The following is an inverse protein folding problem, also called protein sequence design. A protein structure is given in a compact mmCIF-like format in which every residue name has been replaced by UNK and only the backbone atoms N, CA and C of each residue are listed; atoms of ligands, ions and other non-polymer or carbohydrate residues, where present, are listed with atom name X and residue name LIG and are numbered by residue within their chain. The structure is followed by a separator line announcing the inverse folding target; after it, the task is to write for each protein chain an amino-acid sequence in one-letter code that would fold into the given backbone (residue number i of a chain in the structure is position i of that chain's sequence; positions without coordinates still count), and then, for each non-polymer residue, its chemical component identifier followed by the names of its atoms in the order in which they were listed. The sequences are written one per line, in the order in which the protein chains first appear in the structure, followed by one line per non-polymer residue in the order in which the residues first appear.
data_IF_870100700544
#
_entry.id   IF_870100700544
#
_cell.length_a   1.000
_cell.length_b   1.000
_cell.length_c   1.000
_cell.angle_alpha   90.00
_cell.angle_beta   90.00
_cell.angle_gamma   90.00
#
_symmetry.space_group_name_H-M   'P 1'
#
loop_
_entity.id
_entity.type
_entity.pdbx_description
1 polymer ?
#
# COMPACT_ATOMS: atom_id res chain seq x y z
N UNK A 1 -2.55 -6.12 5.24
CA UNK A 1 -3.05 -4.79 4.98
C UNK A 1 -4.29 -5.58 4.39
N UNK A 2 -5.06 -5.00 4.61
CA UNK A 2 -6.52 -5.11 3.87
C UNK A 2 -6.68 -4.05 2.67
N UNK A 3 -6.57 -4.53 1.60
CA UNK A 3 -7.06 -3.25 0.20
C UNK A 3 -8.33 -3.48 -0.23
N UNK A 4 -9.30 -2.42 -0.30
CA UNK A 4 -10.54 -2.28 -1.20
C UNK A 4 -10.12 -1.60 -2.11
N UNK A 5 -10.76 -2.51 -3.44
CA UNK A 5 -10.93 -1.68 -5.15
C UNK A 5 -12.27 -1.34 -5.45
N UNK A 6 -12.63 -0.34 -6.44
CA UNK A 6 -14.09 -0.50 -6.72
C UNK A 6 -14.24 -1.15 -8.03
N UNK A 7 -15.11 -2.19 -8.37
CA UNK A 7 -15.45 -3.01 -9.29
C UNK A 7 -16.81 -2.31 -10.38
N UNK A 8 -16.50 -2.17 -11.60
CA UNK A 8 -17.38 -1.82 -12.04
C UNK A 8 -17.83 -2.45 -13.40
N UNK A 9 -19.83 -3.32 -12.98
CA UNK A 9 -19.49 -4.45 -13.90
C UNK A 9 -21.07 -3.90 -15.45
N UNK A 10 -20.18 -3.27 -16.33
CA UNK A 10 -20.81 -2.66 -17.09
C UNK A 10 -22.44 -3.93 -18.33
N UNK A 11 -21.90 -4.99 -17.70
CA UNK A 11 -22.52 -6.17 -18.17
C UNK A 11 -24.25 -6.57 -18.10
N UNK A 12 -24.78 -5.80 -16.47
CA UNK A 12 -25.88 -6.02 -16.33
C UNK A 12 -26.83 -4.64 -15.87
N UNK A 13 -27.09 -4.14 -16.65
CA UNK A 13 -26.60 -2.63 -15.89
C UNK A 13 -25.75 -2.11 -14.78
N UNK A 14 -25.83 -0.39 -14.50
CA UNK A 14 -24.04 0.34 -14.13
C UNK A 14 -24.18 -0.36 -12.10
N UNK A 15 -23.91 -1.84 -12.27
CA UNK A 15 -23.75 -2.01 -10.72
C UNK A 15 -22.30 -1.99 -10.65
N UNK A 16 -22.00 -1.69 -9.06
CA UNK A 16 -20.95 -1.33 -8.99
C UNK A 16 -20.94 -1.94 -7.55
N UNK A 17 -19.61 -3.03 -7.34
CA UNK A 17 -19.21 -4.02 -6.25
C UNK A 17 -17.80 -3.14 -5.70
N UNK A 18 -17.58 -4.01 -4.43
CA UNK A 18 -16.28 -3.58 -3.41
C UNK A 18 -15.61 -5.04 -3.71
N UNK A 19 -13.95 -5.06 -4.06
CA UNK A 19 -13.33 -6.39 -3.91
C UNK A 19 -12.20 -6.14 -3.05
N UNK A 20 -12.51 -6.74 -1.69
CA UNK A 20 -11.69 -6.89 -1.25
C UNK A 20 -10.08 -7.75 -1.01
N UNK A 21 -9.08 -7.65 -1.16
CA UNK A 21 -8.15 -8.28 -0.90
C UNK A 21 -6.98 -8.15 0.29
N UNK A 22 -6.69 -8.94 0.90
CA UNK A 22 -5.67 -9.07 1.76
C UNK A 22 -4.38 -9.38 1.40
N UNK A 23 -3.12 -8.38 1.54
CA UNK A 23 -2.10 -8.72 1.23
C UNK A 23 -1.23 -8.71 2.15
N UNK A 24 -0.27 -9.71 2.91
CA UNK A 24 0.54 -9.58 3.67
C UNK A 24 2.27 -9.15 3.11
N UNK A 25 2.90 -9.19 3.46
CA UNK A 25 4.54 -9.14 3.08
C UNK A 25 5.32 -8.58 4.67
N UNK A 26 6.95 -8.45 4.26
CA UNK A 26 7.96 -8.04 5.39
C UNK A 26 7.28 -6.89 6.01
N UNK A 27 7.72 -6.62 7.16
CA UNK A 27 7.68 -4.92 7.53
C UNK A 27 8.11 -4.04 6.74
N UNK A 28 7.50 -3.11 6.53
CA UNK A 28 8.16 -2.48 5.52
C UNK A 28 7.75 -2.61 4.29
N UNK A 29 7.29 -3.48 3.58
CA UNK A 29 6.88 -3.59 2.27
C UNK A 29 5.90 -2.68 1.69
N UNK A 30 5.06 -2.13 2.55
CA UNK A 30 4.34 -0.62 2.39
C UNK A 30 5.39 0.24 2.66
N UNK A 31 5.64 1.49 1.80
CA UNK A 31 6.14 2.64 1.94
C UNK A 31 5.20 3.61 2.23
N UNK A 32 5.41 4.56 3.07
CA UNK A 32 4.74 5.82 3.16
C UNK A 32 5.84 7.32 2.67
N UNK A 33 5.46 8.37 1.89
CA UNK A 33 6.42 9.42 1.63
C UNK A 33 5.04 10.40 1.45
N UNK A 34 6.19 11.52 1.46
CA UNK A 34 5.00 13.12 1.44
C UNK A 34 6.15 13.72 -0.01
N UNK A 35 4.85 14.58 -0.81
CA UNK A 35 5.46 14.66 -2.02
C UNK A 35 4.35 16.19 -2.43
N UNK A 36 4.53 17.29 -2.19
CA UNK A 36 3.88 18.51 -2.93
C UNK A 36 2.88 18.82 -1.69
N UNK A 37 2.86 18.18 0.00
CA UNK A 37 1.99 18.52 0.85
C UNK A 37 0.90 17.27 0.70
N UNK A 38 0.84 16.03 -0.18
CA UNK A 38 0.56 14.89 -0.54
C UNK A 38 1.12 14.10 0.17
N UNK A 39 0.46 13.07 1.27
CA UNK A 39 0.93 12.19 1.46
C UNK A 39 0.84 10.85 0.28
N UNK A 40 1.54 9.96 0.34
CA UNK A 40 1.02 8.86 -0.83
C UNK A 40 1.94 7.07 0.22
N UNK A 41 1.16 6.38 -0.24
CA UNK A 41 1.68 4.93 -0.14
C UNK A 41 1.57 4.83 -1.50
N UNK A 42 2.96 3.42 -1.39
CA UNK A 42 3.45 2.95 -2.39
C UNK A 42 3.50 1.20 -2.11
N UNK A 43 2.60 0.23 -2.98
CA UNK A 43 2.57 -1.13 -2.16
C UNK A 43 3.72 -1.61 -3.65
N UNK A 44 4.48 -2.12 -3.53
CA UNK A 44 5.22 -2.69 -4.65
C UNK A 44 4.59 -3.91 -5.05
N UNK A 45 4.26 -4.70 -6.47
CA UNK A 45 4.05 -6.05 -7.01
C UNK A 45 5.02 -7.14 -7.00
N UNK A 46 4.78 -8.42 -6.10
CA UNK A 46 5.65 -8.93 -5.66
C UNK A 46 5.21 -10.41 -5.72
N UNK A 47 6.05 -11.38 -6.10
CA UNK A 47 5.65 -12.72 -6.11
C UNK A 47 4.96 -13.05 -5.01
N UNK A 48 3.25 -13.15 -4.73
CA UNK A 48 3.41 -14.02 -3.50
C UNK A 48 2.10 -13.16 -3.07
N UNK A 49 1.88 -11.25 -3.36
CA UNK A 49 0.48 -10.71 -3.08
C UNK A 49 -0.06 -10.75 -4.03
N UNK A 50 -0.56 -11.36 -5.28
CA UNK A 50 -1.44 -11.90 -6.34
C UNK A 50 -1.94 -9.90 -6.49
N UNK A 51 -1.17 -8.99 -6.48
CA UNK A 51 -2.04 -8.02 -7.04
C UNK A 51 -2.30 -7.51 -8.39
N UNK A 52 -1.97 -8.51 -9.13
CA UNK A 52 -2.77 -8.20 -10.67
C UNK A 52 -4.13 -7.76 -10.80
N UNK A 53 -5.23 -8.61 -9.79
CA UNK A 53 -6.36 -8.42 -9.88
C UNK A 53 -7.19 -7.02 -9.52
N UNK A 54 -5.85 -6.63 -8.68
CA UNK A 54 -6.42 -4.98 -8.53
C UNK A 54 -6.00 -4.33 -9.36
N UNK A 55 -4.96 -4.27 -10.25
CA UNK A 55 -4.84 -3.46 -11.31
C UNK A 55 -5.73 -3.29 -12.22
N UNK A 56 -6.72 -4.19 -12.58
CA UNK A 56 -7.82 -3.65 -13.95
C UNK A 56 -8.34 -2.86 -12.99
N UNK A 57 -8.92 -3.24 -11.32
CA UNK A 57 -10.06 -2.00 -11.03
C UNK A 57 -9.18 -1.04 -10.53
N UNK A 58 -7.92 -0.19 -10.12
CA UNK A 58 -7.52 0.58 -10.42
C UNK A 58 -7.54 1.43 -11.73
N UNK A 59 -7.14 0.17 -12.90
CA UNK A 59 -7.17 1.19 -14.28
C UNK A 59 -8.32 1.61 -14.64
N UNK A 60 -9.69 1.13 -13.91
CA UNK A 60 -10.87 1.66 -14.69
C UNK A 60 -11.28 2.72 -13.50
N UNK A 61 -11.29 2.92 -12.12
CA UNK A 61 -11.90 2.98 -11.17
C UNK A 61 -10.59 3.42 -9.92
N UNK A 62 -9.87 4.70 -10.24
CA UNK A 62 -8.94 5.12 -9.30
C UNK A 62 -8.68 5.30 -8.14
N UNK A 63 -9.91 4.42 -7.34
CA UNK A 63 -10.42 4.59 -6.04
C UNK A 63 -9.95 3.42 -5.41
N UNK A 64 -9.23 3.53 -4.18
CA UNK A 64 -8.90 2.59 -3.26
C UNK A 64 -8.77 2.97 -1.64
N UNK A 65 -9.30 1.91 -1.08
CA UNK A 65 -8.98 2.30 0.50
C UNK A 65 -8.40 1.20 0.95
N UNK A 66 -7.71 1.41 2.05
CA UNK A 66 -6.39 0.39 2.78
C UNK A 66 -6.73 0.40 4.07
N UNK A 67 -6.76 -0.98 4.96
CA UNK A 67 -6.80 -0.79 6.42
C UNK A 67 -5.44 -1.88 6.57
N UNK A 68 -5.14 -0.97 7.99
CA UNK A 68 -3.71 -1.34 8.78
C UNK A 68 -4.44 -1.70 9.98
N UNK A 69 -4.70 -3.54 10.46
CA UNK A 69 -4.91 -3.86 11.71
C UNK A 69 -3.86 -4.05 11.97
N UNK A 70 -3.55 -3.55 13.50
CA UNK A 70 -2.24 -3.19 14.38
C UNK A 70 -3.00 -4.69 15.83
N UNK A 71 -2.59 -5.77 15.23
CA UNK A 71 -2.60 -7.32 16.11
C UNK A 71 -2.16 -6.63 17.31
N UNK A 72 -1.03 -6.27 17.88
CA UNK A 72 -0.50 -5.75 19.13
C UNK A 72 -1.35 -5.17 19.95
N UNK A 73 -1.90 -3.89 19.30
CA UNK A 73 -2.71 -2.88 20.13
C UNK A 73 -4.21 -3.22 20.25
N UNK A 74 -4.31 -3.58 18.92
CA UNK A 74 -6.17 -3.78 18.11
C UNK A 74 -6.24 -2.49 17.72
N UNK A 75 -5.43 -1.36 17.38
CA UNK A 75 -6.17 -0.61 16.70
C UNK A 75 -6.14 -0.75 15.27
N UNK A 76 -7.07 -0.11 14.62
CA UNK A 76 -6.90 -0.16 12.91
C UNK A 76 -6.92 1.29 12.40
N UNK A 77 -5.91 1.29 11.54
CA UNK A 77 -5.76 2.94 10.55
C UNK A 77 -6.82 2.46 9.39
N UNK A 78 -7.63 3.07 9.01
CA UNK A 78 -8.54 3.33 7.43
C UNK A 78 -7.95 4.21 7.10
N UNK A 79 -6.96 4.43 5.66
CA UNK A 79 -7.13 5.15 4.91
C UNK A 79 -7.77 5.18 3.45
N UNK A 80 -7.87 6.02 2.69
CA UNK A 80 -9.00 6.13 1.36
C UNK A 80 -8.18 7.51 0.70
N UNK A 81 -7.90 6.93 -0.55
CA UNK A 81 -7.09 7.89 -1.78
C UNK A 81 -7.41 7.36 -2.86
N UNK A 82 -6.74 8.10 -3.85
CA UNK A 82 -6.40 7.96 -5.14
C UNK A 82 -5.23 7.05 -5.61
N UNK A 83 -5.23 5.99 -6.46
CA UNK A 83 -4.78 4.85 -6.89
C UNK A 83 -4.27 5.49 -8.33
N UNK A 84 -3.00 4.62 -8.49
CA UNK A 84 -2.87 4.95 -9.84
C UNK A 84 -1.76 3.56 -9.55
N UNK A 85 -1.49 2.89 -10.94
CA UNK A 85 -0.41 1.86 -11.21
C UNK A 85 0.90 2.29 -12.09
N UNK A 86 2.11 2.19 -11.44
CA UNK A 86 3.37 3.16 -12.23
C UNK A 86 3.85 1.52 -12.46
N UNK A 87 4.78 1.76 -13.97
CA UNK A 87 5.51 0.99 -14.58
C UNK A 87 6.89 1.36 -14.97
N UNK A 88 7.41 0.06 -15.35
CA UNK A 88 9.11 0.77 -15.63
C UNK A 88 9.56 1.25 -15.47
N UNK A 89 10.47 2.12 -16.25
CA UNK A 89 11.33 3.38 -15.70
C UNK A 89 10.99 4.02 -14.66
N UNK A 90 9.13 4.20 -14.27
CA UNK A 90 8.74 5.50 -13.31
C UNK A 90 8.69 4.43 -12.26
N UNK A 91 8.31 3.03 -12.15
CA UNK A 91 8.30 2.16 -11.36
C UNK A 91 9.62 2.04 -10.24
N UNK A 92 10.68 2.15 -11.43
CA UNK A 92 12.15 2.06 -10.89
C UNK A 92 12.73 3.38 -10.43
N UNK A 93 11.89 4.73 -11.12
CA UNK A 93 12.56 6.00 -10.30
C UNK A 93 12.13 5.98 -9.00
N UNK A 94 10.42 5.64 -8.49
CA UNK A 94 10.48 5.10 -6.98
C UNK A 94 10.64 4.55 -6.66
N UNK A 95 11.05 3.16 -6.81
CA UNK A 95 11.36 1.84 -5.87
C UNK A 95 12.24 1.18 -7.13
N UNK A 96 13.62 1.74 -6.44
CA UNK A 96 14.29 1.07 -7.55
C UNK A 96 14.54 -0.67 -7.70
N UNK A 97 14.41 -1.35 -8.65
CA UNK A 97 14.68 -2.75 -9.20
C UNK A 97 13.20 -3.09 -9.03
N UNK A 98 12.54 -2.33 -9.15
CA UNK A 98 10.51 -2.89 -8.95
C UNK A 98 9.72 -2.36 -10.11
N UNK A 99 9.67 -2.58 -11.08
CA UNK A 99 8.90 -2.44 -12.44
C UNK A 99 7.58 -2.47 -12.67
N UNK A 100 6.93 -2.39 -11.03
CA UNK A 100 5.11 -1.83 -10.87
C UNK A 100 5.45 -1.84 -9.69
N UNK A 101 4.67 0.10 -9.33
CA UNK A 101 4.00 -0.36 -7.81
C UNK A 101 2.57 0.60 -7.93
N UNK A 102 2.30 0.31 -7.26
CA UNK A 102 0.80 1.19 -7.22
C UNK A 102 0.96 1.91 -5.89
N UNK A 103 0.62 3.49 -6.18
CA UNK A 103 0.99 4.33 -5.68
C UNK A 103 -0.94 4.52 -5.24
N UNK A 104 -0.72 5.23 -4.20
CA UNK A 104 -2.21 5.81 -3.44
C UNK A 104 -1.77 7.24 -2.83
N UNK A 105 -2.72 7.99 -3.35
CA UNK A 105 -2.41 9.44 -2.88
C UNK A 105 -3.65 9.24 -1.73
N UNK A 106 -3.26 9.92 -0.47
CA UNK A 106 -4.13 9.82 0.81
C UNK A 106 -5.13 10.79 0.59
N UNK A 107 -6.31 10.87 0.60
CA UNK A 107 -7.05 11.67 0.92
C UNK A 107 -8.22 12.17 2.16
N UNK A 108 -8.24 10.88 2.74
CA UNK A 108 -8.75 10.80 4.05
C UNK A 108 -8.15 9.38 4.82
N UNK A 109 -8.19 9.73 6.33
CA UNK A 109 -8.17 8.28 7.04
C UNK A 109 -8.96 8.77 8.28
N UNK A 110 -9.28 7.48 8.87
CA UNK A 110 -9.68 7.04 10.02
C UNK A 110 -8.65 6.60 10.95
N UNK A 111 -8.73 6.71 12.11
CA UNK A 111 -7.99 5.73 13.54
C UNK A 111 -8.72 5.51 14.41
N UNK A 112 -8.77 4.04 14.50
CA UNK A 112 -10.01 3.70 15.32
C UNK A 112 -8.73 2.93 16.38
N UNK A 113 -8.97 3.20 17.87
CA UNK A 113 -7.96 3.03 18.92
C UNK A 113 -8.87 1.54 19.56
N UNK A 114 -8.05 0.47 19.43
CA UNK A 114 -8.67 -1.16 19.87
C UNK A 114 -9.67 -1.23 19.44
N UNK A 115 -9.86 -0.96 17.90
CA UNK A 115 -11.00 -1.67 17.43
C UNK A 115 -11.22 -3.20 16.78
N UNK A 116 -10.59 -3.86 17.07
CA UNK A 116 -10.21 -5.44 17.04
C UNK A 116 -10.54 -6.29 18.39
N UNK A 117 -11.74 -6.54 18.28
CA UNK A 117 -12.13 -7.38 19.60
C UNK A 117 -12.10 -8.51 20.04
N UNK A 118 -9.99 -8.83 19.45
CA UNK A 118 -9.20 -9.76 19.98
C UNK A 118 -7.48 -9.19 19.70
N UNK A 119 -6.61 -9.61 20.23
CA UNK A 119 -5.27 -9.28 20.89
C UNK A 119 -4.70 -10.42 19.97
N UNK A 120 -3.35 -10.48 19.34
CA UNK A 120 -2.79 -11.54 18.86
C UNK A 120 -1.54 -11.55 19.93
N UNK A 121 -1.74 -12.90 20.70
CA UNK A 121 -0.81 -12.97 21.91
C UNK A 121 0.37 -13.99 22.13
N UNK A 122 0.36 -14.70 20.36
CA UNK A 122 1.66 -15.79 20.55
C UNK A 122 2.65 -14.87 19.69
N UNK A 123 3.94 -15.80 19.53
CA UNK A 123 4.72 -15.10 18.58
C UNK A 123 4.71 -14.96 16.90
N UNK A 124 4.66 -14.55 16.75
CA UNK A 124 4.48 -14.33 15.09
C UNK A 124 5.67 -14.42 14.48
N UNK A 125 5.36 -15.74 13.75
CA UNK A 125 6.77 -15.60 12.39
C UNK A 125 6.10 -15.42 10.83
N UNK A 126 6.39 -14.35 10.62
CA UNK A 126 6.50 -14.73 9.23
C UNK A 126 6.62 -15.46 8.24
N UNK A 127 5.98 -15.42 7.06
CA UNK A 127 6.05 -16.44 5.76
C UNK A 127 7.57 -16.90 5.58
N UNK A 128 7.99 -17.55 5.66
CA UNK A 128 9.44 -17.65 5.35
C UNK A 128 9.86 -17.44 4.03
N UNK A 129 8.63 -17.18 2.70
CA UNK A 129 9.04 -16.61 1.47
C UNK A 129 8.28 -15.40 1.25
N UNK A 130 8.72 -14.37 2.37
CA UNK A 130 8.74 -12.92 2.32
C UNK A 130 9.68 -12.66 1.57
N UNK A 131 9.24 -11.63 0.07
CA UNK A 131 10.44 -11.15 -0.45
C UNK A 131 11.37 -10.12 0.34
N UNK A 132 12.63 -9.66 -0.17
CA UNK A 132 13.46 -8.72 0.55
C UNK A 132 12.97 -7.44 0.56
N UNK A 133 12.39 -6.95 1.61
CA UNK A 133 12.15 -5.29 1.49
C UNK A 133 12.84 -4.37 0.39
N UNK A 134 12.05 -3.77 0.11
CA UNK A 134 12.41 -2.33 -1.15
C UNK A 134 12.53 -1.33 -0.34
N UNK A 135 13.16 -0.67 -0.89
CA UNK A 135 12.52 0.79 -0.60
C UNK A 135 12.76 1.99 -1.42
N UNK A 136 11.94 2.87 -1.19
CA UNK A 136 11.83 4.41 -2.04
C UNK A 136 13.25 4.84 -2.14
N UNK A 137 13.22 5.17 -3.88
CA UNK A 137 14.59 5.92 -4.04
C UNK A 137 15.16 7.28 -3.12
N UNK A 138 14.27 8.17 -3.14
CA UNK A 138 14.37 8.87 -1.84
C UNK A 138 15.11 8.61 -0.80
N UNK A 139 14.25 7.61 0.37
CA UNK A 139 14.85 6.59 1.35
C UNK A 139 16.35 6.42 1.10
N UNK A 140 16.95 6.07 0.10
CA UNK A 140 18.02 5.51 0.13
C UNK A 140 19.35 6.36 -0.41
N UNK A 141 18.83 8.05 -0.96
CA UNK A 141 19.37 8.75 -1.05
C UNK A 141 19.75 9.66 0.52
N UNK A 142 18.31 9.47 1.18
CA UNK A 142 18.93 10.26 2.71
C UNK A 142 19.65 9.15 2.87
N UNK A 143 20.02 8.32 3.42
CA UNK A 143 20.82 6.82 4.00
C UNK A 143 21.93 7.40 3.40
N UNK A 144 22.49 7.62 2.12
CA UNK A 144 23.69 7.48 1.56
C UNK A 144 24.28 9.15 2.00
N UNK A 145 23.36 10.08 2.18
CA UNK A 145 23.61 11.34 2.40
C UNK A 145 22.63 12.42 3.37
N UNK A 146 22.92 11.99 4.86
CA UNK A 146 22.15 12.49 5.58
C UNK A 146 22.19 14.00 5.80
N UNK A 147 23.40 14.69 5.48
CA UNK A 147 23.25 15.99 5.84
C UNK A 147 22.25 16.80 4.82
N UNK A 148 21.49 16.37 4.11
CA UNK A 148 21.07 17.22 3.14
C UNK A 148 19.55 16.76 3.71
N UNK A 149 19.35 16.24 4.46
CA UNK A 149 17.77 15.80 4.81
C UNK A 149 17.28 16.93 6.12
N UNK A 150 18.33 17.74 6.86
CA UNK A 150 18.03 19.04 7.89
C UNK A 150 17.43 20.36 7.53
N UNK A 151 17.09 20.48 6.24
CA UNK A 151 16.61 21.77 5.41
C UNK A 151 15.48 21.67 4.98
N UNK A 152 14.76 20.76 5.10
CA UNK A 152 13.48 20.61 3.75
C UNK A 152 12.15 20.80 5.12
#
# INVERSE_FOLDING_TARGET
MFLATRHINNVFGNSSDIELKHNGGSPGFILAYEENGSTYIVIPDFSGNRFYESLGNIENERVAGVVFPCFATGDMLHVTGIAENIYDDEAERIMPRVTMVTRNKLVGHVWIKEALNFKLLGPEKYSPYNPSIRYLAMKLEKMENPAKSANN
#
